data_IF_357266033238
#
_entry.id   IF_357266033238
#
_cell.length_a   1.000
_cell.length_b   1.000
_cell.length_c   1.000
_cell.angle_alpha   90.00
_cell.angle_beta   90.00
_cell.angle_gamma   90.00
#
_symmetry.space_group_name_H-M   'P 1'
#
loop_
_entity.id
_entity.type
_entity.pdbx_description
1 polymer ?
#
# COMPACT_ATOMS: atom_id res chain seq x y z
N UNK A 1 -25.76 16.95 19.04
CA UNK A 1 -25.18 15.90 18.53
C UNK A 1 -25.92 15.11 19.62
N UNK A 2 -26.23 13.36 19.01
CA UNK A 2 -26.63 12.54 19.67
C UNK A 2 -25.84 11.55 19.95
N UNK A 3 -26.16 10.18 21.16
CA UNK A 3 -25.38 9.57 21.75
C UNK A 3 -24.79 8.58 20.28
N UNK A 4 -25.46 8.73 19.39
CA UNK A 4 -25.01 7.84 18.51
C UNK A 4 -23.75 8.58 17.41
N UNK A 5 -24.07 9.62 17.56
CA UNK A 5 -23.24 10.73 16.32
C UNK A 5 -21.62 11.08 17.63
N UNK A 6 -22.34 11.14 18.88
CA UNK A 6 -20.86 10.70 19.30
C UNK A 6 -19.87 9.93 19.25
N UNK A 7 -20.41 8.79 19.53
CA UNK A 7 -19.50 7.38 19.42
C UNK A 7 -19.39 7.44 17.95
N UNK A 8 -20.03 7.61 16.71
CA UNK A 8 -19.43 7.36 15.25
C UNK A 8 -18.65 8.45 15.60
N UNK A 9 -18.21 9.64 16.04
CA UNK A 9 -17.13 11.00 15.45
C UNK A 9 -15.80 10.43 16.21
N UNK A 10 -16.13 9.75 17.72
CA UNK A 10 -15.15 8.72 18.77
C UNK A 10 -14.24 7.76 17.56
N UNK A 11 -15.35 6.96 17.51
CA UNK A 11 -14.76 5.84 16.51
C UNK A 11 -14.21 6.49 14.85
N UNK A 12 -14.30 7.28 14.58
CA UNK A 12 -13.90 7.77 13.14
C UNK A 12 -12.88 8.46 13.66
N UNK A 13 -12.23 9.21 14.95
CA UNK A 13 -11.31 9.62 15.36
C UNK A 13 -10.09 8.73 15.38
N UNK A 14 -10.72 7.67 16.58
CA UNK A 14 -9.67 6.57 16.81
C UNK A 14 -9.32 5.67 15.49
N UNK A 15 -9.80 5.67 14.59
CA UNK A 15 -10.12 4.87 13.26
C UNK A 15 -8.80 5.89 12.23
N UNK A 16 -8.94 6.69 12.50
CA UNK A 16 -7.98 8.03 11.25
C UNK A 16 -6.95 7.97 11.99
N UNK A 17 -6.40 8.41 12.93
CA UNK A 17 -5.10 8.18 13.74
C UNK A 17 -4.67 7.12 13.57
N UNK A 18 -5.03 5.94 13.75
CA UNK A 18 -4.30 4.95 13.95
C UNK A 18 -3.74 4.42 12.96
N UNK A 19 -4.30 4.84 11.24
CA UNK A 19 -4.39 4.61 10.19
C UNK A 19 -2.95 5.73 9.82
N UNK A 20 -3.29 7.24 10.50
CA UNK A 20 -2.13 7.76 10.22
C UNK A 20 -0.66 7.67 10.96
N UNK A 21 -0.76 6.86 12.33
CA UNK A 21 0.49 6.35 13.17
C UNK A 21 1.25 4.88 12.05
N UNK A 22 0.40 4.54 11.59
CA UNK A 22 0.19 3.27 10.68
C UNK A 22 1.38 3.74 9.47
N UNK A 23 0.90 5.14 9.13
CA UNK A 23 1.72 5.48 7.91
C UNK A 23 2.70 6.09 8.34
N UNK A 24 2.90 7.11 9.16
CA UNK A 24 3.99 7.47 9.60
C UNK A 24 5.25 6.37 10.00
N UNK A 25 4.81 5.62 10.55
CA UNK A 25 5.68 3.84 10.87
C UNK A 25 6.29 3.35 9.89
N UNK A 26 5.37 3.66 8.87
CA UNK A 26 6.00 2.67 7.36
C UNK A 26 6.73 3.58 6.62
N UNK A 27 6.59 4.53 6.63
CA UNK A 27 7.32 5.91 6.10
C UNK A 27 8.20 6.19 6.71
N UNK A 28 8.59 6.21 8.01
CA UNK A 28 9.70 6.23 8.57
C UNK A 28 10.68 4.87 8.75
N UNK A 29 10.13 4.03 8.72
CA UNK A 29 10.81 2.33 8.40
C UNK A 29 11.41 2.64 7.01
N UNK A 30 10.67 2.68 6.25
CA UNK A 30 11.35 3.11 4.51
C UNK A 30 12.34 3.98 4.30
N UNK A 31 12.47 4.94 5.08
CA UNK A 31 13.23 6.21 4.44
C UNK A 31 14.40 5.41 5.30
N UNK A 32 14.35 4.77 6.55
CA UNK A 32 15.27 4.58 7.18
C UNK A 32 16.24 3.66 6.25
N UNK A 33 15.31 2.40 6.09
CA UNK A 33 15.93 1.36 5.40
C UNK A 33 16.36 1.16 4.19
N UNK A 34 15.72 2.19 3.36
CA UNK A 34 16.41 2.69 1.86
C UNK A 34 17.69 3.34 1.63
N UNK A 35 18.31 3.63 2.82
CA UNK A 35 19.74 4.55 3.34
C UNK A 35 20.72 3.13 3.73
N UNK A 36 20.59 1.90 3.99
CA UNK A 36 20.96 0.93 4.21
C UNK A 36 22.18 0.60 2.76
N UNK A 37 23.20 -0.21 2.79
CA UNK A 37 23.89 -0.18 2.06
C UNK A 37 23.25 -1.30 0.70
N UNK A 38 22.79 -2.14 1.29
CA UNK A 38 21.28 -2.52 0.28
C UNK A 38 19.89 -2.38 0.63
N UNK A 39 19.86 -1.52 1.24
CA UNK A 39 18.66 -0.73 1.51
C UNK A 39 17.18 -1.14 0.88
N UNK A 40 17.61 -0.96 -0.50
CA UNK A 40 16.87 -0.94 -1.52
C UNK A 40 16.03 -2.19 -1.65
N UNK A 41 17.13 -3.24 -1.35
CA UNK A 41 16.69 -4.87 -1.68
C UNK A 41 15.87 -5.29 -0.41
N UNK A 42 16.59 -4.80 0.91
CA UNK A 42 15.89 -5.04 2.02
C UNK A 42 14.31 -4.38 2.42
N UNK A 43 14.18 -3.30 1.86
CA UNK A 43 12.88 -2.53 1.60
C UNK A 43 12.11 -3.49 1.02
N UNK A 44 12.31 -4.00 -0.30
CA UNK A 44 11.58 -4.88 -0.88
C UNK A 44 10.99 -6.11 -0.61
N UNK A 45 12.00 -6.71 0.31
CA UNK A 45 11.94 -7.54 1.04
C UNK A 45 10.74 -7.72 1.89
N UNK A 46 10.85 -6.34 3.09
CA UNK A 46 10.08 -6.24 4.40
C UNK A 46 9.01 -5.48 4.43
N UNK A 47 8.90 -4.61 3.31
CA UNK A 47 7.84 -3.45 2.66
C UNK A 47 6.29 -4.32 2.88
N UNK A 48 6.58 -5.56 2.03
CA UNK A 48 4.70 -6.55 1.80
C UNK A 48 4.36 -6.73 3.21
N UNK A 49 4.66 -7.07 4.33
CA UNK A 49 4.18 -7.98 5.58
C UNK A 49 3.88 -6.12 6.11
N UNK A 50 4.45 -4.92 6.27
CA UNK A 50 4.11 -3.63 6.68
C UNK A 50 2.42 -3.36 6.06
N UNK A 51 2.31 -3.30 4.77
CA UNK A 51 1.54 -2.68 4.21
C UNK A 51 0.16 -3.44 4.19
N UNK A 52 0.64 -5.06 4.45
CA UNK A 52 -0.56 -6.02 4.81
C UNK A 52 -1.06 -5.51 6.02
N UNK A 53 -0.42 -5.00 7.14
CA UNK A 53 -0.44 -4.15 8.65
C UNK A 53 -1.11 -3.39 8.11
N UNK A 54 -1.48 -2.05 7.35
CA UNK A 54 -1.80 -0.74 6.54
C UNK A 54 -3.10 -1.58 6.32
N UNK A 55 -3.17 -2.67 5.25
CA UNK A 55 -4.69 -3.07 5.27
C UNK A 55 -5.53 -3.49 6.58
N UNK A 56 -4.84 -4.17 7.30
CA UNK A 56 -5.51 -4.40 8.62
C UNK A 56 -6.11 -3.30 9.45
N UNK A 57 -5.29 -2.20 9.14
CA UNK A 57 -5.49 -0.85 10.08
C UNK A 57 -7.18 -0.53 9.21
N UNK A 58 -7.11 -0.52 7.96
CA UNK A 58 -8.33 -0.07 7.37
C UNK A 58 -9.47 -0.91 7.56
N UNK A 59 -9.07 -2.18 7.42
CA UNK A 59 -10.15 -2.89 7.69
C UNK A 59 -10.99 -2.94 9.14
N UNK A 60 -10.05 -2.83 10.08
CA UNK A 60 -10.49 -2.77 11.56
C UNK A 60 -11.44 -1.46 11.92
N UNK A 61 -11.06 -0.26 10.57
CA UNK A 61 -11.76 0.90 10.87
C UNK A 61 -13.07 0.78 10.22
N UNK A 62 -13.21 -0.07 9.46
CA UNK A 62 -14.45 -0.62 8.63
C UNK A 62 -15.08 -1.23 9.32
N UNK A 63 -14.36 -2.17 10.47
CA UNK A 63 -15.45 -2.73 10.97
C UNK A 63 -15.92 -1.93 12.21
N UNK A 64 -15.33 -1.48 12.87
CA UNK A 64 -15.98 0.18 13.78
C UNK A 64 -16.39 0.96 13.52
N UNK A 65 -16.46 1.42 12.08
CA UNK A 65 -17.20 2.23 11.40
C UNK A 65 -18.64 1.52 10.39
N UNK A 66 -18.50 0.18 10.88
CA UNK A 66 -19.71 -0.69 10.56
C UNK A 66 -19.83 -0.06 8.95
N UNK A 67 -18.49 0.08 7.92
CA UNK A 67 -18.87 0.73 6.61
C UNK A 67 -17.89 -0.78 5.69
N UNK A 68 -18.44 -1.09 4.56
CA UNK A 68 -17.56 -2.47 3.58
C UNK A 68 -16.75 -2.23 2.83
N UNK A 69 -16.00 -0.91 2.58
CA UNK A 69 -15.09 -0.55 1.65
C UNK A 69 -14.76 1.41 2.18
N UNK A 70 -13.81 1.60 1.02
CA UNK A 70 -13.39 2.58 1.27
C UNK A 70 -14.64 4.15 0.65
N UNK A 71 -15.17 3.95 -0.40
CA UNK A 71 -16.10 4.79 -0.51
C UNK A 71 -17.32 5.36 0.22
N UNK A 72 -18.04 4.21 1.06
CA UNK A 72 -18.10 4.49 2.66
C UNK A 72 -17.57 5.12 3.62
N UNK A 73 -16.80 4.41 3.82
CA UNK A 73 -15.17 5.12 4.51
C UNK A 73 -15.37 6.78 4.64
N UNK A 74 -14.45 7.14 3.48
CA UNK A 74 -15.14 7.97 2.89
C UNK A 74 -16.07 9.47 3.12
N UNK A 75 -17.21 8.72 3.09
CA UNK A 75 -18.50 9.69 2.95
C UNK A 75 -18.67 10.15 4.80
N UNK A 76 -18.22 8.67 5.52
CA UNK A 76 -18.12 8.91 6.94
C UNK A 76 -17.05 10.02 7.22
N UNK A 77 -15.72 10.29 6.60
CA UNK A 77 -15.73 11.37 7.26
C UNK A 77 -15.57 12.63 6.54
N UNK A 78 -16.14 12.58 5.21
CA UNK A 78 -16.86 14.43 4.97
C UNK A 78 -18.15 14.32 5.35
N UNK A 79 -18.92 13.42 5.99
CA UNK A 79 -20.17 14.14 6.72
C UNK A 79 -19.68 14.20 8.26
N UNK A 80 -17.97 14.10 8.63
CA UNK A 80 -18.02 14.71 9.92
C UNK A 80 -16.65 15.61 9.89
N UNK A 81 -16.72 15.97 8.67
CA UNK A 81 -15.51 17.02 8.24
C UNK A 81 -16.06 18.74 8.58
N UNK A 82 -16.98 19.26 9.76
CA UNK A 82 -16.65 19.68 10.19
C UNK A 82 -15.61 20.22 11.51
N UNK A 83 -15.79 19.10 11.81
CA UNK A 83 -14.59 19.27 12.78
C UNK A 83 -13.37 19.25 12.30
N UNK A 84 -12.93 20.14 13.02
CA UNK A 84 -11.33 20.54 13.22
C UNK A 84 -10.17 19.74 12.90
N UNK A 85 -10.49 18.55 14.03
CA UNK A 85 -9.43 17.47 14.20
C UNK A 85 -9.36 16.33 13.23
N UNK A 86 -10.72 15.99 12.77
CA UNK A 86 -11.22 15.73 11.75
C UNK A 86 -10.23 16.18 10.22
N UNK A 87 -10.69 17.34 9.97
CA UNK A 87 -9.46 17.96 9.09
C UNK A 87 -7.94 17.42 9.24
N UNK A 88 -7.77 18.18 10.60
CA UNK A 88 -6.33 17.73 10.44
C UNK A 88 -6.03 16.47 10.54
N UNK A 89 -6.20 15.39 10.69
CA UNK A 89 -6.24 14.06 10.95
C UNK A 89 -6.39 13.71 9.21
N UNK A 90 -7.29 14.03 8.31
CA UNK A 90 -7.63 13.95 7.32
C UNK A 90 -6.59 14.15 6.10
N UNK A 91 -5.86 15.25 6.82
CA UNK A 91 -5.15 16.58 5.72
C UNK A 91 -3.51 15.67 6.48
N UNK A 92 -3.32 15.37 7.44
CA UNK A 92 -1.91 14.59 7.72
C UNK A 92 -1.83 12.73 7.11
N UNK A 93 -2.54 12.51 6.69
CA UNK A 93 -2.96 11.35 5.74
C UNK A 93 -2.63 11.60 4.55
N UNK A 94 -3.21 12.80 4.25
CA UNK A 94 -2.87 12.54 2.40
C UNK A 94 -1.58 13.55 2.50
N UNK A 95 -0.93 13.95 3.39
CA UNK A 95 0.55 14.82 3.43
C UNK A 95 1.33 13.47 3.24
N UNK A 96 1.20 12.64 4.17
CA UNK A 96 1.93 10.91 4.41
C UNK A 96 1.64 10.59 3.26
N UNK A 97 0.64 10.20 2.46
CA UNK A 97 0.47 9.61 1.48
C UNK A 97 1.45 9.86 0.14
N UNK A 98 1.92 11.39 0.22
CA UNK A 98 2.10 12.56 -0.80
C UNK A 98 4.01 12.29 -0.44
N UNK A 99 3.87 12.42 0.64
CA UNK A 99 5.65 11.92 1.17
C UNK A 99 5.64 10.38 0.50
N UNK A 100 4.81 9.33 0.48
CA UNK A 100 4.94 8.14 0.08
C UNK A 100 5.14 7.75 -0.93
N UNK A 101 4.38 8.35 -2.01
CA UNK A 101 4.21 8.64 -3.49
C UNK A 101 5.91 9.20 -3.62
N UNK A 102 6.49 10.16 -3.32
CA UNK A 102 7.92 11.06 -3.64
C UNK A 102 9.13 9.88 -3.27
N UNK A 103 9.21 9.46 -1.93
CA UNK A 103 10.12 8.46 -1.72
C UNK A 103 9.65 6.97 -2.64
N UNK A 104 9.03 6.91 -3.44
CA UNK A 104 8.27 5.42 -4.22
C UNK A 104 8.76 6.17 -5.91
N UNK A 105 8.79 7.53 -6.04
CA UNK A 105 9.42 7.69 -7.42
C UNK A 105 10.95 8.16 -6.85
N UNK A 106 11.60 7.85 -5.71
CA UNK A 106 13.11 8.60 -5.95
C UNK A 106 13.57 6.80 -6.05
N UNK A 107 12.91 5.64 -5.39
CA UNK A 107 13.08 4.46 -5.76
C UNK A 107 13.45 3.60 -6.82
N UNK A 108 12.80 4.39 -7.63
CA UNK A 108 11.96 3.95 -8.96
C UNK A 108 13.19 4.60 -9.71
N UNK A 109 13.34 6.18 -9.87
CA UNK A 109 14.72 6.50 -10.65
C UNK A 109 15.97 5.99 -10.40
N UNK A 110 16.51 5.77 -8.72
CA UNK A 110 17.45 4.39 -8.62
C UNK A 110 17.64 3.35 -9.35
N UNK A 111 16.47 2.84 -9.02
CA UNK A 111 16.42 1.21 -10.04
C UNK A 111 16.55 1.35 -11.36
N UNK A 112 15.63 2.42 -11.86
CA UNK A 112 16.16 2.47 -13.78
C UNK A 112 17.24 2.85 -14.17
N UNK A 113 18.03 3.86 -13.06
CA UNK A 113 19.47 3.69 -13.47
C UNK A 113 20.09 2.37 -13.80
N UNK A 114 19.76 1.42 -13.33
CA UNK A 114 20.17 -0.21 -13.93
C UNK A 114 20.16 -0.62 -15.08
N UNK A 115 18.99 0.14 -16.07
CA UNK A 115 19.18 -0.47 -17.70
C UNK A 115 17.67 -1.45 -17.71
N UNK A 116 16.68 -1.49 -17.44
CA UNK A 116 15.99 -2.00 -18.02
C UNK A 116 15.24 -1.78 -19.02
N UNK A 117 15.83 -2.62 -19.95
CA UNK A 117 14.82 -2.52 -21.47
C UNK A 117 13.19 -2.84 -21.18
N UNK A 118 12.54 -1.83 -21.96
CA UNK A 118 11.32 -1.95 -21.96
C UNK A 118 10.41 -3.02 -22.80
N UNK A 119 9.76 -3.66 -22.77
CA UNK A 119 8.96 -4.78 -22.91
C UNK A 119 7.77 -3.67 -23.90
N UNK A 120 7.99 -4.49 -25.15
CA UNK A 120 7.04 -3.84 -26.68
C UNK A 120 6.13 -5.23 -26.89
N UNK A 121 5.01 -4.76 -27.25
CA UNK A 121 4.31 -5.46 -27.87
C UNK A 121 4.81 -5.75 -29.28
N UNK A 122 4.58 -7.36 -29.02
CA UNK A 122 5.29 -8.25 -30.04
C UNK A 122 6.58 -9.02 -29.33
N UNK A 123 7.10 -8.54 -28.53
CA UNK A 123 8.39 -8.84 -28.31
C UNK A 123 7.56 -10.17 -27.61
N UNK A 124 8.76 -11.09 -27.55
CA UNK A 124 8.84 -12.62 -26.53
C UNK A 124 9.52 -12.11 -25.12
N UNK A 125 8.08 -12.35 -24.05
CA UNK A 125 8.37 -12.28 -22.62
C UNK A 125 8.99 -12.79 -21.63
N UNK A 126 9.06 -12.24 -20.55
CA UNK A 126 9.87 -13.09 -19.99
C UNK A 126 9.62 -14.43 -19.18
N UNK A 127 8.79 -15.26 -20.28
CA UNK A 127 8.09 -16.76 -19.62
C UNK A 127 8.49 -17.65 -18.59
N UNK A 128 9.93 -17.81 -18.94
CA UNK A 128 11.34 -18.29 -18.38
C UNK A 128 11.52 -17.95 -17.00
N UNK A 129 11.64 -16.70 -16.41
CA UNK A 129 11.99 -16.14 -15.37
C UNK A 129 11.52 -17.46 -14.14
N UNK A 130 12.77 -17.21 -13.38
CA UNK A 130 12.57 -18.55 -12.14
C UNK A 130 12.00 -17.20 -10.82
N UNK A 131 10.74 -17.71 -10.49
CA UNK A 131 10.30 -17.18 -9.77
C UNK A 131 9.98 -18.10 -8.46
N UNK A 132 9.75 -17.61 -7.21
CA UNK A 132 8.67 -18.53 -5.98
C UNK A 132 7.45 -18.21 -5.82
N UNK A 133 6.99 -19.00 -5.49
CA UNK A 133 4.95 -18.87 -5.50
C UNK A 133 5.22 -18.54 -4.11
N UNK A 134 4.78 -17.82 -3.67
CA UNK A 134 4.40 -17.05 -2.31
C UNK A 134 3.67 -17.79 -1.54
N UNK A 135 3.03 -18.90 -2.15
CA UNK A 135 1.70 -19.40 -0.89
C UNK A 135 2.43 -21.12 -0.32
N UNK A 136 3.64 -21.41 -1.81
CA UNK A 136 4.45 -22.59 -1.59
C UNK A 136 5.60 -22.48 -1.15
N UNK A 137 6.27 -21.30 -1.40
CA UNK A 137 7.60 -21.84 -1.33
C UNK A 137 8.38 -22.02 -2.51
N UNK A 138 8.19 -22.63 -3.26
CA UNK A 138 8.18 -23.58 -4.44
C UNK A 138 8.41 -22.29 -5.68
N UNK A 139 9.96 -23.18 -6.35
CA UNK A 139 10.70 -22.24 -7.50
C UNK A 139 9.56 -22.85 -8.65
N UNK A 140 9.16 -21.30 -9.16
CA UNK A 140 7.73 -21.85 -10.56
C UNK A 140 8.28 -20.99 -11.78
N UNK A 141 7.50 -20.84 -12.73
CA UNK A 141 7.90 -19.95 -13.90
C UNK A 141 6.65 -19.21 -14.85
N UNK A 142 6.78 -18.35 -15.39
CA UNK A 142 5.30 -17.74 -15.88
C UNK A 142 4.66 -18.62 -16.85
N UNK A 143 5.69 -19.35 -17.59
CA UNK A 143 5.52 -20.97 -18.51
C UNK A 143 4.20 -21.43 -17.78
N UNK A 144 4.60 -22.23 -16.18
CA UNK A 144 3.74 -23.19 -15.62
C UNK A 144 2.50 -22.59 -15.84
N UNK A 145 2.50 -21.00 -15.70
CA UNK A 145 0.98 -20.40 -15.73
C UNK A 145 0.22 -19.95 -16.72
N UNK A 146 0.78 -20.32 -17.86
CA UNK A 146 0.33 -20.23 -19.61
C UNK A 146 -0.40 -21.80 -19.53
N UNK A 147 -1.40 -21.93 -18.99
CA UNK A 147 -2.20 -23.48 -19.15
C UNK A 147 -3.27 -23.34 -20.52
N UNK A 148 -3.08 -21.70 -21.07
CA UNK A 148 -3.95 -21.43 -21.84
C UNK A 148 -3.30 -20.64 -23.07
N UNK A 149 -4.01 -20.24 -24.39
CA UNK A 149 -2.95 -19.08 -25.26
C UNK A 149 -3.07 -18.19 -24.44
N UNK A 150 -3.37 -17.47 -23.23
CA UNK A 150 -3.21 -16.44 -22.78
C UNK A 150 -3.14 -16.26 -21.35
N UNK A 151 -2.47 -16.04 -20.65
CA UNK A 151 -1.53 -14.73 -19.37
C UNK A 151 -2.05 -13.79 -18.95
N UNK A 152 -2.75 -13.62 -17.92
CA UNK A 152 -2.44 -12.45 -17.82
C UNK A 152 -2.03 -11.52 -16.37
N UNK A 153 -0.77 -11.04 -16.85
CA UNK A 153 0.01 -11.17 -15.60
C UNK A 153 -0.33 -9.72 -15.31
N UNK A 154 -0.49 -9.59 -13.76
CA UNK A 154 -0.83 -8.62 -13.10
C UNK A 154 0.36 -7.95 -12.25
N UNK A 155 1.58 -7.19 -12.80
CA UNK A 155 1.89 -6.74 -11.83
C UNK A 155 1.84 -5.66 -11.14
N UNK A 156 1.22 -6.16 -9.86
CA UNK A 156 1.56 -5.01 -8.30
C UNK A 156 2.67 -4.29 -8.64
N UNK A 157 3.32 -3.24 -9.03
CA UNK A 157 4.18 -2.18 -8.70
C UNK A 157 4.13 -2.57 -7.01
N UNK A 158 5.59 -2.94 -6.43
CA UNK A 158 5.88 -3.27 -5.44
C UNK A 158 5.74 -2.33 -4.31
N UNK A 159 4.28 -1.82 -4.05
CA UNK A 159 3.76 -1.33 -3.10
C UNK A 159 3.31 -2.29 -2.14
N UNK A 160 4.11 -3.00 -1.90
CA UNK A 160 3.62 -4.27 -0.72
C UNK A 160 4.71 -3.45 0.36
#
# INVERSE_FOLDING_TARGET
MTTEEAEVLSDLRHSLKNILDREEDILKFSRNVVKETNGVNDFVNGKISKLFGLASTYRNAFERLKVTNKKDFDKVVKKNFRHHDIQDLEQSINDTEVEWDQLLQDLDQQLQEGGVSTLSEGQEGPINVILEDARTGDTTTLSQYLTSDHLTLILLRHFA
#
